data_IF_305452185256
#
_entry.id   IF_305452185256
#
_cell.length_a   1.000
_cell.length_b   1.000
_cell.length_c   1.000
_cell.angle_alpha   90.00
_cell.angle_beta   90.00
_cell.angle_gamma   90.00
#
_symmetry.space_group_name_H-M   'P 1'
#
loop_
_entity.id
_entity.type
_entity.pdbx_description
1 polymer ?
#
# COMPACT_ATOMS: atom_id res chain seq x y z
N UNK A 1 7.28 37.18 69.75
CA UNK A 1 6.40 37.65 68.90
C UNK A 1 5.45 37.36 68.56
N UNK A 2 4.27 38.49 68.72
CA UNK A 2 2.61 37.27 68.14
C UNK A 2 2.67 36.70 66.59
N UNK A 3 2.46 35.54 66.66
CA UNK A 3 1.94 34.66 65.75
C UNK A 3 0.61 35.62 65.03
N UNK A 4 0.83 36.00 64.09
CA UNK A 4 -0.23 36.81 62.96
C UNK A 4 -1.25 36.05 62.70
N UNK A 5 -2.61 36.19 63.19
CA UNK A 5 -3.86 35.06 62.74
C UNK A 5 -3.03 34.52 61.36
N UNK A 6 -3.89 33.40 61.13
CA UNK A 6 -4.17 32.82 59.98
C UNK A 6 -4.73 33.11 59.34
N UNK A 7 -5.14 33.12 57.47
CA UNK A 7 -5.82 33.89 56.55
C UNK A 7 -7.25 33.43 56.78
N UNK A 8 -7.45 32.85 57.52
CA UNK A 8 -9.22 32.74 58.15
C UNK A 8 -9.45 33.57 59.26
N UNK A 9 -8.89 33.42 60.61
CA UNK A 9 -8.86 34.34 61.30
C UNK A 9 -8.73 35.85 60.97
N UNK A 10 -8.10 36.19 60.35
CA UNK A 10 -7.98 37.70 59.37
C UNK A 10 -9.56 37.89 58.83
N UNK A 11 -10.14 37.16 58.25
CA UNK A 11 -11.54 37.48 57.40
C UNK A 11 -12.46 37.49 58.96
N UNK A 12 -12.54 36.77 59.86
CA UNK A 12 -13.20 36.51 60.91
C UNK A 12 -13.13 38.56 61.41
N UNK A 13 -11.93 38.68 62.18
CA UNK A 13 -11.59 39.67 62.82
C UNK A 13 -12.30 40.61 61.84
N UNK A 14 -11.89 41.43 60.54
CA UNK A 14 -12.63 42.33 59.20
C UNK A 14 -14.10 42.36 59.17
N UNK A 15 -14.21 40.66 59.32
CA UNK A 15 -15.91 41.08 59.32
C UNK A 15 -16.58 41.31 60.48
N UNK A 16 -16.25 41.33 61.61
CA UNK A 16 -16.58 41.30 63.36
C UNK A 16 -16.48 42.78 63.11
N UNK A 17 -15.06 43.43 62.77
CA UNK A 17 -14.65 44.85 62.57
C UNK A 17 -16.15 45.97 61.72
N UNK A 18 -16.31 45.08 60.55
CA UNK A 18 -17.09 45.81 59.48
C UNK A 18 -18.34 45.79 60.30
N UNK A 19 -18.78 44.24 60.94
CA UNK A 19 -20.42 44.72 61.77
C UNK A 19 -20.54 45.67 62.70
N UNK A 20 -19.38 45.76 63.87
CA UNK A 20 -19.34 46.81 64.40
C UNK A 20 -19.66 48.19 64.20
N UNK A 21 -18.86 48.55 62.81
CA UNK A 21 -18.95 49.63 62.50
C UNK A 21 -20.50 49.97 61.80
N UNK A 22 -21.09 48.92 61.23
CA UNK A 22 -22.44 49.13 60.47
C UNK A 22 -23.05 49.64 61.92
N UNK A 23 -23.42 48.86 63.17
CA UNK A 23 -24.22 49.08 64.37
C UNK A 23 -23.43 50.68 64.71
N UNK A 24 -22.66 50.88 65.29
CA UNK A 24 -22.54 52.32 65.76
C UNK A 24 -23.00 53.47 64.75
N UNK A 25 -22.51 53.25 63.59
CA UNK A 25 -23.50 54.21 62.28
C UNK A 25 -24.70 53.85 62.12
N UNK A 26 -25.62 52.80 62.37
CA UNK A 26 -26.85 52.66 62.64
C UNK A 26 -27.54 53.21 63.76
N UNK A 27 -26.81 53.33 64.92
CA UNK A 27 -27.45 53.35 66.48
C UNK A 27 -27.18 55.23 66.02
N UNK A 28 -26.29 56.02 65.67
CA UNK A 28 -26.08 57.19 65.17
C UNK A 28 -27.10 57.84 64.56
N UNK A 29 -26.91 57.15 63.36
CA UNK A 29 -27.43 58.06 62.34
C UNK A 29 -29.08 57.53 62.06
N UNK A 30 -29.76 56.94 63.03
CA UNK A 30 -31.02 56.75 63.37
C UNK A 30 -31.80 57.75 63.41
N UNK A 31 -31.47 58.56 63.75
CA UNK A 31 -32.28 60.29 64.44
C UNK A 31 -32.00 60.81 63.08
N UNK A 32 -31.86 60.62 61.75
CA UNK A 32 -31.68 61.44 61.27
C UNK A 32 -32.78 60.93 59.70
N UNK A 33 -33.70 61.29 59.58
CA UNK A 33 -34.74 60.63 58.86
C UNK A 33 -34.46 60.52 57.43
N UNK A 34 -33.90 61.73 56.61
CA UNK A 34 -33.30 61.85 55.39
C UNK A 34 -32.04 61.00 55.05
N UNK A 35 -31.05 60.60 55.85
CA UNK A 35 -30.14 59.74 55.26
C UNK A 35 -30.51 58.38 55.84
N UNK A 36 -31.59 57.94 56.60
CA UNK A 36 -32.05 56.41 56.61
C UNK A 36 -32.94 56.65 55.48
N UNK A 37 -33.75 57.48 54.93
CA UNK A 37 -34.50 57.06 53.44
C UNK A 37 -33.47 56.96 52.13
N UNK A 38 -32.57 57.56 52.15
CA UNK A 38 -31.52 57.44 51.09
C UNK A 38 -30.80 56.28 51.25
N UNK A 39 -30.39 55.57 52.44
CA UNK A 39 -29.73 54.44 52.63
C UNK A 39 -30.91 53.08 52.34
N UNK A 40 -31.72 53.65 52.74
CA UNK A 40 -32.80 52.45 51.83
C UNK A 40 -33.15 52.51 50.75
N UNK A 41 -33.39 53.64 49.95
CA UNK A 41 -33.34 53.83 48.50
C UNK A 41 -32.03 53.22 47.88
N UNK A 42 -30.44 53.62 48.14
CA UNK A 42 -28.93 52.66 47.72
C UNK A 42 -29.48 51.33 47.84
N UNK A 43 -29.93 50.53 48.89
CA UNK A 43 -30.05 49.60 49.30
C UNK A 43 -31.10 48.75 47.71
N UNK A 44 -32.18 49.05 47.88
CA UNK A 44 -32.47 48.55 46.83
C UNK A 44 -32.32 48.58 45.53
N UNK A 45 -31.41 49.59 45.08
CA UNK A 45 -30.70 49.72 43.88
C UNK A 45 -29.49 48.88 43.82
N UNK A 46 -29.01 48.39 44.92
CA UNK A 46 -28.17 47.75 45.13
C UNK A 46 -28.33 45.96 45.38
N UNK A 47 -29.22 46.08 45.79
CA UNK A 47 -30.31 44.46 45.68
C UNK A 47 -30.63 44.43 44.23
N UNK A 48 -31.57 45.21 43.10
CA UNK A 48 -31.55 45.30 42.02
C UNK A 48 -30.27 44.78 41.20
N UNK A 49 -29.29 45.97 41.34
CA UNK A 49 -28.14 45.18 40.16
C UNK A 49 -27.21 43.95 40.84
N UNK A 50 -27.00 43.14 42.17
CA UNK A 50 -26.91 42.06 42.45
C UNK A 50 -27.95 40.87 41.77
N UNK A 51 -29.14 41.31 42.13
CA UNK A 51 -29.91 40.21 41.09
C UNK A 51 -29.45 39.92 39.44
N UNK A 52 -29.37 41.38 38.90
CA UNK A 52 -28.99 41.42 38.11
C UNK A 52 -27.62 40.48 37.56
N UNK A 53 -26.54 40.88 38.00
CA UNK A 53 -25.31 40.27 38.08
C UNK A 53 -25.50 38.89 38.00
N UNK A 54 -26.12 38.18 39.18
CA UNK A 54 -27.04 36.83 39.29
C UNK A 54 -27.33 36.27 38.09
N UNK A 55 -28.27 37.05 37.63
CA UNK A 55 -28.93 36.65 36.41
C UNK A 55 -27.95 36.56 35.39
N UNK A 56 -27.37 37.48 35.07
CA UNK A 56 -26.02 37.35 34.05
C UNK A 56 -25.09 36.42 34.27
N UNK A 57 -24.59 36.21 35.21
CA UNK A 57 -23.49 35.02 35.58
C UNK A 57 -24.52 33.59 35.65
N UNK A 58 -25.55 33.46 35.73
CA UNK A 58 -26.06 32.14 35.35
C UNK A 58 -26.44 31.95 34.02
N UNK A 59 -26.87 33.58 33.59
CA UNK A 59 -26.72 32.94 31.59
C UNK A 59 -25.12 32.54 30.84
N UNK A 60 -24.29 33.86 31.42
CA UNK A 60 -22.99 33.34 31.06
C UNK A 60 -22.37 31.53 31.38
N UNK A 61 -22.99 31.20 32.74
CA UNK A 61 -22.62 29.68 33.02
C UNK A 61 -23.60 28.87 32.12
N UNK A 62 -24.60 29.53 31.66
CA UNK A 62 -26.01 27.89 30.94
C UNK A 62 -25.37 28.46 29.47
N UNK A 63 -24.93 29.54 29.08
CA UNK A 63 -24.40 29.19 27.59
C UNK A 63 -23.01 28.98 27.62
N UNK A 64 -21.89 28.79 28.37
CA UNK A 64 -20.64 28.01 28.69
C UNK A 64 -20.93 26.59 28.98
N UNK A 65 -21.77 25.78 29.23
CA UNK A 65 -22.31 25.20 30.11
C UNK A 65 -22.16 24.24 28.73
N UNK A 66 -23.58 24.68 27.85
CA UNK A 66 -24.15 24.15 26.83
C UNK A 66 -23.36 23.82 25.47
N UNK A 67 -22.22 24.80 25.38
CA UNK A 67 -21.34 25.00 23.98
C UNK A 67 -20.19 23.41 24.48
N UNK A 68 -19.77 23.56 25.97
CA UNK A 68 -19.10 22.48 26.41
C UNK A 68 -19.34 21.16 26.13
N UNK A 69 -20.64 21.44 26.57
CA UNK A 69 -21.79 19.99 26.55
C UNK A 69 -21.83 19.07 25.42
N UNK A 70 -22.01 19.88 24.26
CA UNK A 70 -22.36 20.08 23.01
C UNK A 70 -21.26 19.61 22.31
N UNK A 71 -19.78 20.20 22.67
CA UNK A 71 -18.41 19.64 22.59
C UNK A 71 -18.15 18.43 22.61
N UNK A 72 -18.75 18.06 23.88
CA UNK A 72 -18.40 16.39 25.26
C UNK A 72 -19.09 15.41 24.10
N UNK A 73 -20.50 15.90 23.47
CA UNK A 73 -21.34 14.81 23.09
C UNK A 73 -20.56 14.15 21.70
N UNK A 74 -20.10 15.62 20.61
CA UNK A 74 -19.14 15.73 19.56
C UNK A 74 -18.30 14.98 19.46
N UNK A 75 -18.18 15.09 20.33
CA UNK A 75 -16.42 14.36 20.80
C UNK A 75 -16.52 12.54 21.18
N UNK A 76 -17.85 12.62 21.58
CA UNK A 76 -18.15 11.07 22.29
C UNK A 76 -18.88 10.41 20.88
N UNK A 77 -19.70 11.36 20.21
CA UNK A 77 -19.98 10.58 19.26
C UNK A 77 -18.97 10.49 17.94
N UNK A 78 -17.56 11.13 17.95
CA UNK A 78 -16.66 11.21 17.18
C UNK A 78 -15.49 9.82 17.64
N UNK A 79 -15.42 9.60 19.24
CA UNK A 79 -14.92 8.40 20.16
C UNK A 79 -15.66 7.51 19.37
N UNK A 80 -16.96 7.29 19.69
CA UNK A 80 -17.74 5.91 19.14
C UNK A 80 -17.93 5.80 17.87
N UNK A 81 -17.17 6.95 16.88
CA UNK A 81 -17.41 6.18 15.05
C UNK A 81 -16.20 5.71 14.93
N UNK A 82 -14.77 6.14 15.48
CA UNK A 82 -13.90 5.85 15.71
C UNK A 82 -13.44 4.18 16.05
N UNK A 83 -14.26 4.26 17.45
CA UNK A 83 -14.18 2.54 17.93
C UNK A 83 -15.22 1.90 17.12
N UNK A 84 -15.97 2.22 16.29
CA UNK A 84 -16.86 1.38 15.53
C UNK A 84 -16.37 0.86 14.25
N UNK A 85 -15.13 1.87 13.68
CA UNK A 85 -14.10 1.80 12.76
C UNK A 85 -13.10 1.17 13.14
N UNK A 86 -12.38 1.26 14.32
CA UNK A 86 -12.20 0.49 14.40
C UNK A 86 -12.19 -0.91 15.20
N UNK A 87 -13.56 -1.32 15.13
CA UNK A 87 -14.03 -2.75 15.66
C UNK A 87 -14.17 -3.16 14.29
N UNK A 88 -14.68 -2.56 13.23
CA UNK A 88 -14.71 -2.86 11.89
C UNK A 88 -13.40 -3.55 10.86
N UNK A 89 -12.41 -2.54 11.71
CA UNK A 89 -10.98 -2.97 11.43
C UNK A 89 -9.86 -4.17 12.13
N UNK A 90 -10.77 -4.10 13.43
CA UNK A 90 -10.74 -5.18 13.99
C UNK A 90 -11.23 -6.48 13.66
N UNK A 91 -12.28 -6.54 13.36
CA UNK A 91 -12.82 -7.82 12.40
C UNK A 91 -12.02 -8.00 10.74
N UNK A 92 -11.96 -6.81 10.30
CA UNK A 92 -10.45 -7.07 9.50
C UNK A 92 -9.08 -7.45 9.75
N UNK A 93 -8.69 -7.35 11.33
CA UNK A 93 -7.52 -8.27 11.53
C UNK A 93 -7.62 -9.40 11.94
N UNK A 94 -9.14 -9.80 12.18
CA UNK A 94 -9.38 -11.39 12.08
C UNK A 94 -9.56 -11.73 10.79
N UNK A 95 -9.98 -11.02 9.73
CA UNK A 95 -10.00 -11.61 8.51
C UNK A 95 -8.48 -11.58 8.00
N UNK A 96 -7.46 -10.89 8.24
CA UNK A 96 -6.06 -10.47 8.06
C UNK A 96 -5.16 -11.83 8.30
N UNK A 97 -6.03 -12.25 9.90
CA UNK A 97 -5.69 -13.81 10.39
C UNK A 97 -6.04 -14.37 9.63
N UNK A 98 -7.52 -14.51 9.38
CA UNK A 98 -7.58 -16.01 8.34
C UNK A 98 -7.05 -15.69 6.39
N UNK A 99 -6.86 -14.67 6.08
CA UNK A 99 -6.16 -14.58 5.02
C UNK A 99 -4.48 -14.80 4.77
N UNK A 100 -3.90 -14.80 6.02
CA UNK A 100 -2.06 -14.91 6.55
C UNK A 100 -2.65 -16.89 6.20
N UNK A 101 -3.54 -17.12 7.49
CA UNK A 101 -3.59 -18.52 7.38
C UNK A 101 -3.76 -18.66 5.95
N UNK A 102 -4.78 -18.52 5.33
CA UNK A 102 -5.41 -18.63 4.01
C UNK A 102 -4.24 -18.43 2.55
N UNK A 103 -3.33 -17.66 3.09
CA UNK A 103 -2.23 -17.20 2.30
C UNK A 103 -1.12 -18.33 2.71
N UNK A 104 -0.86 -18.77 4.07
CA UNK A 104 0.29 -19.80 4.64
C UNK A 104 -0.24 -21.32 4.05
N UNK A 105 -1.98 -21.34 3.90
CA UNK A 105 -1.91 -22.40 3.51
C UNK A 105 -2.07 -22.79 1.93
N UNK A 106 -2.71 -21.75 0.80
CA UNK A 106 -1.88 -21.26 -0.36
C UNK A 106 0.02 -21.36 -0.57
N UNK A 107 0.72 -21.22 0.47
CA UNK A 107 2.30 -21.17 0.62
C UNK A 107 2.48 -22.85 0.46
N UNK A 108 1.75 -23.01 1.03
CA UNK A 108 2.12 -24.49 1.89
C UNK A 108 1.50 -25.60 0.71
N UNK A 109 0.71 -25.19 -0.10
CA UNK A 109 -0.24 -25.90 -1.43
C UNK A 109 0.69 -25.10 -2.73
N UNK A 110 1.37 -24.65 -2.20
CA UNK A 110 2.20 -23.78 -3.80
C UNK A 110 3.37 -24.61 -3.41
N UNK A 111 4.17 -24.92 -2.14
CA UNK A 111 4.80 -25.60 -1.83
C UNK A 111 5.01 -27.19 -2.42
N UNK A 112 3.47 -27.77 -2.07
CA UNK A 112 3.52 -29.00 -2.21
C UNK A 112 3.32 -28.92 -3.80
N UNK A 113 2.77 -28.24 -4.15
CA UNK A 113 2.30 -28.01 -5.81
C UNK A 113 3.83 -28.43 -6.61
N UNK A 114 4.41 -27.31 -6.25
CA UNK A 114 5.61 -27.52 -6.42
C UNK A 114 6.67 -28.56 -6.58
N UNK A 115 6.49 -29.23 -5.15
CA UNK A 115 7.38 -30.61 -4.66
C UNK A 115 6.58 -31.61 -5.56
N UNK A 116 5.28 -31.81 -5.71
CA UNK A 116 4.31 -32.58 -6.35
C UNK A 116 4.91 -32.31 -7.99
N UNK A 117 4.73 -31.17 -8.91
CA UNK A 117 4.92 -30.53 -10.18
C UNK A 117 6.32 -31.02 -9.96
N UNK A 118 7.14 -30.88 -9.75
CA UNK A 118 8.92 -31.11 -9.73
C UNK A 118 9.06 -32.85 -9.65
N UNK A 119 8.32 -33.71 -8.96
CA UNK A 119 8.27 -35.03 -9.09
C UNK A 119 6.98 -35.48 -10.73
N UNK A 120 5.85 -34.92 -10.82
CA UNK A 120 4.90 -35.01 -11.85
C UNK A 120 5.52 -34.65 -13.11
N UNK A 121 5.86 -33.70 -13.33
CA UNK A 121 6.39 -32.83 -14.25
C UNK A 121 8.14 -33.59 -15.19
N UNK A 122 8.84 -34.11 -13.69
CA UNK A 122 10.04 -34.60 -14.38
C UNK A 122 9.67 -36.39 -14.72
N UNK A 123 8.64 -37.18 -14.30
CA UNK A 123 8.47 -37.80 -15.21
C UNK A 123 8.05 -37.52 -16.78
N UNK A 124 9.85 -37.26 -17.07
CA UNK A 124 9.68 -37.18 -18.73
C UNK A 124 8.66 -38.55 -19.12
N UNK A 125 8.12 -38.02 -20.40
CA UNK A 125 8.00 -39.24 -21.67
C UNK A 125 9.44 -39.31 -21.85
N UNK A 126 9.45 -40.76 -21.74
CA UNK A 126 11.07 -41.84 -22.11
C UNK A 126 11.40 -40.96 -23.52
N UNK A 127 12.37 -40.95 -23.32
CA UNK A 127 13.18 -40.17 -24.42
C UNK A 127 13.58 -41.57 -25.66
N UNK A 128 12.98 -41.19 -26.68
CA UNK A 128 13.74 -42.12 -28.02
C UNK A 128 12.96 -41.30 -28.92
N UNK A 129 13.29 -39.95 -29.43
CA UNK A 129 13.45 -39.17 -30.47
C UNK A 129 14.94 -38.48 -30.64
N UNK A 130 15.86 -39.19 -30.40
CA UNK A 130 17.26 -38.57 -31.20
C UNK A 130 18.07 -39.52 -31.62
N UNK A 131 17.34 -40.27 -32.60
CA UNK A 131 18.06 -41.12 -34.06
C UNK A 131 17.37 -42.19 -34.25
N UNK A 132 17.08 -41.34 -35.71
CA UNK A 132 16.42 -42.24 -37.03
C UNK A 132 15.16 -43.22 -36.50
N UNK A 133 13.75 -43.01 -37.02
CA UNK A 133 13.90 -43.95 -38.13
C UNK A 133 12.04 -43.18 -38.69
N UNK A 134 11.45 -43.21 -39.76
CA UNK A 134 10.46 -43.10 -39.85
C UNK A 134 9.22 -44.22 -39.39
N UNK A 135 8.39 -43.00 -38.27
CA UNK A 135 7.16 -43.98 -37.99
C UNK A 135 5.84 -43.12 -38.20
N UNK A 136 5.02 -43.35 -38.80
CA UNK A 136 3.91 -42.49 -38.54
C UNK A 136 2.90 -43.07 -37.71
N UNK A 137 2.69 -41.93 -36.29
CA UNK A 137 1.28 -42.21 -35.74
C UNK A 137 1.40 -40.96 -35.63
N UNK A 138 -0.20 -40.42 -35.56
CA UNK A 138 -0.37 -38.83 -35.43
C UNK A 138 -0.69 -38.98 -33.63
N UNK A 139 -0.48 -37.17 -33.31
CA UNK A 139 -0.75 -36.78 -32.61
C UNK A 139 0.36 -36.22 -31.58
N UNK A 140 1.34 -36.40 -32.38
CA UNK A 140 2.34 -34.87 -31.84
C UNK A 140 2.34 -33.64 -32.49
N UNK A 141 2.88 -32.49 -31.81
CA UNK A 141 2.93 -31.40 -32.80
C UNK A 141 4.18 -31.80 -33.08
N UNK A 142 4.40 -30.97 -34.64
CA UNK A 142 5.16 -31.05 -35.51
C UNK A 142 6.01 -30.11 -35.68
N UNK A 143 6.88 -29.73 -34.90
CA UNK A 143 7.74 -28.49 -34.71
C UNK A 143 8.76 -28.12 -35.97
N UNK A 144 8.13 -28.30 -37.51
CA UNK A 144 8.85 -28.02 -38.45
C UNK A 144 8.99 -26.06 -38.29
N UNK A 145 9.38 -25.87 -39.44
CA UNK A 145 9.59 -24.24 -40.31
C UNK A 145 8.61 -23.89 -40.19
N UNK A 146 8.00 -24.55 -41.02
CA UNK A 146 6.26 -23.94 -41.10
C UNK A 146 5.49 -23.54 -39.95
N UNK A 147 5.77 -24.50 -38.78
CA UNK A 147 4.94 -24.15 -37.55
C UNK A 147 5.57 -23.08 -36.72
N UNK A 148 6.96 -22.89 -36.68
CA UNK A 148 7.82 -21.78 -36.00
C UNK A 148 7.37 -20.54 -36.81
N UNK A 149 7.66 -20.38 -38.28
CA UNK A 149 6.97 -19.33 -39.09
C UNK A 149 5.55 -19.03 -38.74
N UNK A 150 4.55 -19.36 -38.14
CA UNK A 150 3.22 -19.30 -37.82
C UNK A 150 3.33 -18.41 -36.24
N UNK A 151 4.27 -19.73 -35.89
CA UNK A 151 4.17 -19.07 -34.34
C UNK A 151 5.08 -17.37 -34.52
N UNK A 152 6.07 -17.35 -34.98
CA UNK A 152 6.87 -16.17 -35.21
C UNK A 152 6.15 -14.78 -36.14
N UNK A 153 5.04 -15.30 -37.13
CA UNK A 153 4.33 -14.24 -37.79
C UNK A 153 2.88 -13.28 -36.92
N UNK A 154 2.47 -14.47 -35.53
CA UNK A 154 2.04 -14.39 -34.58
C UNK A 154 2.59 -14.03 -33.08
N UNK A 155 3.43 -13.43 -33.15
CA UNK A 155 4.16 -13.43 -31.77
C UNK A 155 3.47 -11.85 -31.27
N UNK A 156 3.54 -11.49 -30.20
CA UNK A 156 3.72 -10.32 -29.27
C UNK A 156 4.84 -9.38 -29.54
N UNK A 157 4.78 -7.94 -29.58
CA UNK A 157 5.83 -7.72 -29.35
C UNK A 157 7.14 -7.82 -28.32
N UNK A 158 6.34 -8.48 -27.05
CA UNK A 158 7.25 -9.03 -25.96
C UNK A 158 7.54 -10.14 -26.45
N UNK A 159 7.06 -11.04 -26.94
CA UNK A 159 7.28 -12.52 -26.90
C UNK A 159 8.46 -12.32 -28.19
N UNK A 160 8.56 -11.68 -29.14
CA UNK A 160 9.12 -11.67 -30.29
C UNK A 160 10.70 -11.23 -29.82
N UNK A 161 11.11 -10.17 -28.45
CA UNK A 161 11.99 -9.74 -28.01
C UNK A 161 12.71 -10.49 -27.04
N UNK A 162 11.63 -11.68 -26.09
CA UNK A 162 11.84 -12.50 -25.73
C UNK A 162 12.97 -13.63 -26.40
N UNK A 163 11.90 -14.05 -27.31
CA UNK A 163 12.59 -15.49 -28.28
C UNK A 163 13.84 -14.85 -29.19
N UNK A 164 13.71 -13.34 -29.16
CA UNK A 164 15.25 -12.85 -30.14
C UNK A 164 16.08 -13.16 -28.96
N UNK A 165 16.29 -12.41 -28.15
CA UNK A 165 17.35 -12.41 -26.93
C UNK A 165 17.67 -13.89 -26.23
N UNK A 166 16.92 -14.55 -26.17
CA UNK A 166 16.84 -16.08 -25.96
C UNK A 166 17.98 -16.54 -27.15
N UNK A 167 17.38 -16.56 -28.00
CA UNK A 167 18.29 -17.31 -29.43
C UNK A 167 19.38 -16.35 -29.37
N UNK A 168 20.06 -14.93 -29.51
CA UNK A 168 21.19 -14.97 -29.14
C UNK A 168 22.11 -14.69 -28.27
N UNK A 169 21.63 -15.08 -26.66
CA UNK A 169 22.16 -15.60 -25.79
C UNK A 169 22.43 -16.32 -25.68
N UNK A 170 22.19 -17.63 -26.63
CA UNK A 170 22.31 -18.79 -26.83
C UNK A 170 23.39 -19.00 -27.69
N UNK A 171 23.86 -18.08 -28.79
CA UNK A 171 24.56 -18.23 -29.54
C UNK A 171 25.38 -17.77 -28.85
N UNK A 172 25.94 -16.54 -28.57
CA UNK A 172 26.87 -15.71 -27.80
C UNK A 172 26.99 -17.05 -26.86
N UNK A 173 26.35 -17.70 -25.91
CA UNK A 173 26.46 -18.50 -24.96
C UNK A 173 26.95 -16.92 -24.00
N UNK A 174 26.29 -16.34 -23.91
CA UNK A 174 25.94 -15.68 -22.56
C UNK A 174 24.54 -15.67 -21.86
N UNK A 175 24.79 -15.92 -20.22
CA UNK A 175 23.62 -16.03 -19.65
C UNK A 175 22.24 -14.63 -19.81
N UNK A 176 21.19 -15.47 -20.13
CA UNK A 176 19.88 -14.77 -20.53
C UNK A 176 19.76 -14.11 -18.88
N UNK A 177 19.50 -12.45 -18.63
CA UNK A 177 18.69 -11.97 -17.43
C UNK A 177 17.65 -10.99 -17.70
N UNK A 178 16.50 -11.21 -16.61
CA UNK A 178 15.33 -11.02 -17.13
C UNK A 178 14.77 -10.09 -16.56
N UNK A 179 15.41 -9.43 -15.99
CA UNK A 179 15.38 -7.73 -15.57
C UNK A 179 16.07 -6.85 -16.58
N UNK A 180 17.62 -7.25 -17.52
CA UNK A 180 17.78 -6.56 -18.51
C UNK A 180 16.79 -6.36 -19.13
N UNK A 181 16.17 -8.00 -20.00
CA UNK A 181 15.32 -7.81 -21.00
C UNK A 181 13.84 -7.03 -20.57
N UNK A 182 13.37 -7.09 -19.65
CA UNK A 182 12.06 -6.11 -18.71
C UNK A 182 12.76 -4.84 -18.98
N UNK A 183 13.88 -4.18 -18.81
CA UNK A 183 14.73 -2.45 -18.68
C UNK A 183 14.17 -2.27 -20.41
N UNK A 184 15.00 -3.32 -20.62
CA UNK A 184 15.26 -2.72 -22.58
C UNK A 184 13.75 -2.52 -23.10
N UNK A 185 12.93 -3.43 -22.68
CA UNK A 185 11.46 -3.68 -23.55
C UNK A 185 10.86 -2.14 -22.50
N UNK A 186 10.91 -2.23 -21.73
CA UNK A 186 10.07 -0.76 -21.07
C UNK A 186 10.80 0.68 -21.31
N UNK A 187 12.19 0.94 -21.04
CA UNK A 187 12.52 2.26 -21.71
C UNK A 187 12.85 2.15 -23.26
N UNK A 188 13.32 1.54 -24.12
CA UNK A 188 13.37 1.17 -25.08
C UNK A 188 12.03 1.01 -26.46
N UNK A 189 11.65 0.14 -25.93
CA UNK A 189 9.98 0.06 -26.79
C UNK A 189 8.95 0.54 -26.14
N UNK A 190 8.91 0.22 -24.95
CA UNK A 190 7.67 1.67 -24.77
C UNK A 190 7.75 2.66 -24.46
N UNK A 191 9.11 3.32 -24.52
CA UNK A 191 9.52 4.51 -23.93
C UNK A 191 8.63 5.33 -22.65
N UNK A 192 8.69 4.39 -21.79
CA UNK A 192 8.32 4.78 -20.41
C UNK A 192 9.52 4.71 -19.11
N UNK A 193 9.72 5.99 -18.99
CA UNK A 193 10.81 5.76 -17.66
C UNK A 193 9.76 6.14 -16.34
N UNK A 194 10.36 5.18 -15.49
CA UNK A 194 10.24 4.93 -13.65
C UNK A 194 8.47 4.58 -13.74
N UNK A 195 8.56 3.61 -13.63
CA UNK A 195 6.98 2.96 -13.78
C UNK A 195 7.37 1.47 -12.96
N UNK A 196 7.41 1.91 -11.48
CA UNK A 196 8.12 0.16 -10.58
C UNK A 196 7.15 -0.93 -10.84
N UNK A 197 5.81 -0.50 -10.96
CA UNK A 197 4.49 -1.51 -10.96
C UNK A 197 4.61 -2.21 -12.27
N UNK A 198 4.97 -1.55 -13.23
CA UNK A 198 5.08 -1.72 -14.82
C UNK A 198 5.91 -2.68 -14.73
N UNK A 199 7.46 -2.77 -14.46
CA UNK A 199 8.15 -3.17 -14.24
C UNK A 199 8.30 -4.88 -13.79
N UNK A 200 7.40 -4.60 -12.45
CA UNK A 200 7.03 -6.03 -11.98
C UNK A 200 6.12 -6.53 -13.04
N UNK A 201 5.20 -6.26 -13.79
CA UNK A 201 4.12 -6.81 -14.36
C UNK A 201 5.15 -7.16 -15.50
N UNK A 202 5.62 -6.99 -16.26
CA UNK A 202 6.52 -6.84 -17.48
C UNK A 202 7.35 -8.50 -17.06
N UNK A 203 8.35 -8.12 -16.27
CA UNK A 203 8.83 -9.03 -15.30
C UNK A 203 8.11 -10.47 -15.40
N UNK A 204 6.87 -10.02 -14.78
CA UNK A 204 6.41 -11.94 -14.78
C UNK A 204 5.86 -12.35 -15.52
N UNK A 205 5.50 -11.46 -16.63
CA UNK A 205 5.15 -11.73 -17.77
C UNK A 205 5.98 -12.30 -19.17
N UNK A 206 7.33 -11.99 -18.93
CA UNK A 206 8.51 -12.62 -19.08
C UNK A 206 8.83 -13.94 -18.76
N UNK A 207 8.95 -14.10 -17.36
CA UNK A 207 8.85 -15.59 -16.68
C UNK A 207 7.78 -16.23 -17.28
N UNK A 208 6.58 -16.41 -17.36
CA UNK A 208 5.38 -16.46 -17.69
C UNK A 208 5.55 -17.37 -19.50
N UNK A 209 6.23 -16.75 -19.72
CA UNK A 209 6.43 -16.42 -21.17
C UNK A 209 7.88 -18.02 -21.60
N UNK A 210 8.66 -17.69 -20.73
CA UNK A 210 10.02 -18.60 -20.56
C UNK A 210 9.40 -19.88 -20.10
N UNK A 211 8.50 -20.28 -18.94
CA UNK A 211 8.05 -21.61 -19.09
C UNK A 211 7.19 -21.67 -20.02
N UNK A 212 6.28 -21.19 -20.59
CA UNK A 212 5.24 -21.70 -21.95
C UNK A 212 6.46 -21.99 -23.08
N UNK A 213 7.45 -21.59 -23.08
CA UNK A 213 8.23 -21.73 -24.57
C UNK A 213 9.03 -23.05 -24.12
N UNK A 214 9.68 -22.91 -22.82
CA UNK A 214 10.35 -24.79 -22.64
C UNK A 214 9.48 -25.39 -22.53
N UNK A 215 8.39 -25.41 -22.11
CA UNK A 215 6.87 -26.57 -22.19
C UNK A 215 6.64 -26.85 -23.24
N UNK A 216 6.97 -26.17 -24.96
CA UNK A 216 6.72 -26.03 -26.00
C UNK A 216 8.13 -26.99 -26.62
N UNK A 217 9.28 -26.96 -25.97
CA UNK A 217 10.29 -27.40 -26.76
C UNK A 217 11.30 -26.55 -27.41
N UNK A 218 10.67 -24.73 -27.33
CA UNK A 218 11.52 -23.96 -28.04
C UNK A 218 12.61 -23.89 -27.76
N UNK A 219 13.49 -24.24 -26.71
CA UNK A 219 14.41 -23.93 -25.82
C UNK A 219 14.04 -24.17 -24.71
N UNK A 220 15.54 -24.73 -24.00
CA UNK A 220 15.74 -25.08 -22.67
C UNK A 220 16.46 -24.37 -21.89
N UNK A 221 16.18 -24.00 -20.89
CA UNK A 221 17.03 -22.85 -19.47
C UNK A 221 17.36 -23.71 -18.36
N UNK A 222 18.74 -23.30 -17.89
CA UNK A 222 19.09 -23.74 -16.19
C UNK A 222 19.17 -22.67 -15.89
N UNK A 223 18.46 -22.67 -14.52
CA UNK A 223 18.61 -21.52 -13.51
C UNK A 223 19.78 -21.28 -12.94
N UNK A 224 20.64 -19.98 -13.54
CA UNK A 224 21.57 -20.10 -12.48
C UNK A 224 21.62 -19.19 -11.01
N UNK A 225 20.59 -17.89 -11.09
CA UNK A 225 20.58 -17.26 -10.22
C UNK A 225 18.87 -16.59 -10.03
N UNK A 226 18.57 -15.96 -9.16
CA UNK A 226 16.91 -15.43 -9.16
C UNK A 226 16.44 -15.12 -10.85
N UNK A 227 17.57 -14.07 -11.20
CA UNK A 227 17.12 -13.75 -12.58
C UNK A 227 17.50 -13.54 -13.55
N UNK A 228 18.70 -14.57 -13.84
CA UNK A 228 19.39 -15.02 -14.84
C UNK A 228 19.60 -16.50 -14.79
N UNK A 229 19.15 -16.70 -16.28
CA UNK A 229 18.99 -18.38 -17.01
C UNK A 229 19.88 -18.86 -18.16
N UNK A 230 20.60 -19.85 -17.76
CA UNK A 230 21.16 -19.59 -19.19
C UNK A 230 20.83 -21.01 -20.51
N UNK A 231 21.23 -20.48 -21.75
CA UNK A 231 20.17 -21.32 -22.15
C UNK A 231 21.16 -22.43 -22.76
N UNK A 232 20.53 -23.69 -22.60
CA UNK A 232 21.03 -24.73 -22.85
C UNK A 232 20.73 -25.84 -24.61
N UNK A 233 19.79 -25.20 -24.80
CA UNK A 233 19.55 -25.66 -26.42
C UNK A 233 18.38 -24.26 -26.83
N UNK A 234 18.60 -24.25 -28.28
CA UNK A 234 17.34 -23.78 -28.67
C UNK A 234 16.93 -24.27 -29.71
N UNK A 235 15.90 -24.53 -30.41
CA UNK A 235 15.39 -25.24 -31.79
C UNK A 235 15.98 -24.38 -32.79
N UNK A 236 16.07 -25.23 -33.60
CA UNK A 236 17.34 -25.47 -34.94
C UNK A 236 16.27 -24.54 -36.03
N UNK A 237 14.74 -25.23 -36.04
CA UNK A 237 13.76 -24.76 -36.77
C UNK A 237 13.46 -23.36 -36.66
N UNK A 238 13.14 -23.13 -35.35
CA UNK A 238 12.55 -21.63 -34.99
C UNK A 238 13.93 -21.07 -35.45
N UNK A 239 15.42 -21.26 -34.95
CA UNK A 239 16.20 -20.03 -34.91
C UNK A 239 16.84 -19.78 -36.59
N UNK A 240 16.59 -20.64 -37.32
CA UNK A 240 16.51 -20.34 -38.85
C UNK A 240 15.09 -19.44 -39.46
N UNK A 241 13.93 -19.60 -38.66
CA UNK A 241 12.81 -19.04 -38.89
C UNK A 241 13.61 -17.32 -38.63
N UNK A 242 13.54 -16.90 -37.52
CA UNK A 242 14.34 -15.65 -36.72
C UNK A 242 15.18 -15.29 -37.84
N UNK A 243 16.17 -16.06 -38.17
CA UNK A 243 17.13 -15.40 -39.17
C UNK A 243 16.63 -15.01 -40.22
N UNK A 244 16.01 -16.09 -41.15
CA UNK A 244 15.44 -16.02 -42.28
C UNK A 244 14.60 -14.59 -42.32
N UNK A 245 14.51 -13.88 -41.78
CA UNK A 245 13.47 -12.51 -41.58
C UNK A 245 12.20 -12.89 -42.48
N UNK A 246 11.62 -13.48 -42.74
CA UNK A 246 10.36 -13.84 -43.96
C UNK A 246 9.04 -13.34 -42.87
N UNK A 247 8.93 -12.92 -41.75
CA UNK A 247 8.16 -12.49 -40.77
C UNK A 247 7.91 -11.46 -40.54
N UNK A 248 6.35 -11.27 -39.98
CA UNK A 248 6.20 -9.22 -38.75
C UNK A 248 7.45 -9.02 -38.15
N UNK A 249 8.39 -9.75 -38.05
CA UNK A 249 9.62 -9.56 -36.66
C UNK A 249 10.33 -8.57 -37.54
N UNK A 250 10.04 -8.56 -39.46
CA UNK A 250 11.40 -7.42 -39.75
C UNK A 250 11.17 -5.86 -39.23
N UNK A 251 10.05 -5.64 -38.80
CA UNK A 251 9.68 -4.48 -38.41
C UNK A 251 10.47 -4.31 -36.80
N UNK A 252 11.07 -5.20 -36.26
CA UNK A 252 11.54 -5.15 -34.75
C UNK A 252 13.33 -5.40 -35.07
N UNK A 253 13.33 -5.33 -36.40
CA UNK A 253 15.17 -5.81 -36.86
C UNK A 253 16.07 -4.94 -36.32
N UNK A 254 15.78 -3.55 -36.10
CA UNK A 254 16.35 -2.42 -35.10
C UNK A 254 16.75 -3.07 -33.77
N UNK A 255 16.02 -3.54 -33.33
CA UNK A 255 15.72 -3.71 -31.57
C UNK A 255 16.29 -4.73 -31.67
N UNK A 256 16.65 -5.87 -32.50
CA UNK A 256 17.31 -7.48 -32.88
C UNK A 256 18.54 -7.07 -32.64
N UNK A 257 19.51 -6.01 -33.49
CA UNK A 257 20.52 -5.49 -33.76
C UNK A 257 20.66 -4.42 -32.73
N UNK A 258 20.48 -3.94 -31.84
CA UNK A 258 20.60 -3.00 -30.55
C UNK A 258 20.80 -4.50 -29.63
N UNK A 259 19.87 -5.17 -29.26
CA UNK A 259 20.12 -6.79 -28.21
C UNK A 259 21.33 -7.26 -28.48
N UNK A 260 21.51 -7.08 -29.69
CA UNK A 260 23.00 -8.21 -30.45
C UNK A 260 24.27 -6.80 -29.68
N UNK A 261 24.20 -6.03 -29.37
CA UNK A 261 25.03 -4.73 -29.02
C UNK A 261 25.24 -4.80 -27.54
N UNK A 262 23.72 -4.92 -26.75
CA UNK A 262 24.14 -4.82 -25.35
C UNK A 262 24.63 -6.50 -25.14
N UNK A 263 24.23 -6.90 -25.96
CA UNK A 263 24.78 -9.01 -25.13
C UNK A 263 26.43 -8.59 -25.79
N UNK A 264 27.21 -8.02 -26.73
CA UNK A 264 28.20 -7.99 -27.32
C UNK A 264 29.29 -6.83 -25.98
N UNK A 265 28.89 -6.43 -25.53
CA UNK A 265 29.40 -5.37 -24.66
C UNK A 265 29.71 -6.37 -23.03
N UNK A 266 28.62 -7.12 -22.62
CA UNK A 266 28.92 -7.88 -21.68
C UNK A 266 29.67 -9.16 -21.76
N UNK A 267 30.14 -9.20 -22.43
CA UNK A 267 31.38 -10.52 -22.61
C UNK A 267 33.16 -10.26 -22.11
#
# INVERSE_FOLDING_TARGET
MKDFPSKRDFFYIVGFLVIAIIFIVSGRLSDNTSVVDYVGFAGTIVSILLAVIAIIYSFYQSSTYENSTQKLEITAKKIEQITNELSEVAEISGNIKYLKDTVDKINNIVVKIEANLYEDINQKPQQDIFNNTKANTGNGYNYDENFFGNVASNLTVLAAIVVVWIQKSHKKNVPFNIKDCTRYFIEDIMFERESNVRFIGIENAINGLLIAYEHLFFFKLTKLNENEFKVEEFDKHFANVIEGGNHNLNLLNKHFEDIERILTIKK
#
